data_IF_047811794845
#
_entry.id   IF_047811794845
#
_cell.length_a   1.000
_cell.length_b   1.000
_cell.length_c   1.000
_cell.angle_alpha   90.00
_cell.angle_beta   90.00
_cell.angle_gamma   90.00
#
_symmetry.space_group_name_H-M   'P 1'
#
loop_
_entity.id
_entity.type
_entity.pdbx_description
1 polymer ?
#
# COMPACT_ATOMS: atom_id res chain seq x y z
N UNK A 1 -37.71 -4.95 9.10
CA UNK A 1 -36.62 -4.51 9.15
C UNK A 1 -36.19 -3.07 8.70
N UNK A 2 -35.76 -1.90 8.90
CA UNK A 2 -35.64 -0.52 8.08
C UNK A 2 -34.34 -1.02 7.16
N UNK A 3 -34.10 -0.71 5.97
CA UNK A 3 -33.31 -0.64 4.77
C UNK A 3 -31.72 0.05 5.64
N UNK A 4 -30.81 -1.04 5.26
CA UNK A 4 -29.21 -0.58 5.77
C UNK A 4 -29.37 0.99 5.48
N UNK A 5 -28.91 1.97 5.74
CA UNK A 5 -28.12 2.60 5.76
C UNK A 5 -27.46 3.26 5.35
N UNK A 6 -27.05 4.36 3.93
CA UNK A 6 -26.08 4.25 2.88
C UNK A 6 -24.36 4.05 3.42
N UNK A 7 -23.38 2.76 3.45
CA UNK A 7 -22.45 2.50 4.02
C UNK A 7 -21.67 3.73 3.35
N UNK A 8 -21.20 4.31 4.78
CA UNK A 8 -20.65 5.49 4.37
C UNK A 8 -18.77 5.36 4.11
N UNK A 9 -19.03 5.26 2.90
CA UNK A 9 -17.56 5.39 2.00
C UNK A 9 -17.38 7.08 1.57
N UNK A 10 -15.85 7.09 0.80
CA UNK A 10 -15.41 8.37 0.55
C UNK A 10 -16.47 8.79 -0.44
N UNK A 11 -16.70 9.96 -0.37
CA UNK A 11 -17.31 10.60 -2.09
C UNK A 11 -17.06 10.01 -3.03
N UNK A 12 -15.35 9.90 -3.37
CA UNK A 12 -14.99 9.40 -4.36
C UNK A 12 -15.32 7.50 -5.07
N UNK A 13 -15.03 6.89 -3.62
CA UNK A 13 -15.67 5.83 -4.03
C UNK A 13 -16.85 5.01 -4.09
N UNK A 14 -17.70 6.29 -3.50
CA UNK A 14 -19.17 6.21 -3.23
C UNK A 14 -19.58 6.72 -4.95
N UNK A 15 -19.08 7.27 -5.54
CA UNK A 15 -19.19 8.05 -6.58
C UNK A 15 -18.66 6.34 -7.90
N UNK A 16 -17.39 5.93 -7.57
CA UNK A 16 -16.99 4.78 -8.56
C UNK A 16 -17.99 4.05 -8.36
N UNK A 17 -18.75 3.21 -7.22
CA UNK A 17 -19.64 2.00 -6.80
C UNK A 17 -20.75 2.48 -7.72
N UNK A 18 -21.22 3.13 -8.99
CA UNK A 18 -22.29 3.18 -9.03
C UNK A 18 -23.03 1.98 -9.67
N UNK A 19 -24.68 1.76 -8.64
CA UNK A 19 -25.10 0.71 -9.45
C UNK A 19 -24.93 -0.74 -10.28
N UNK A 20 -23.27 -0.95 -10.18
CA UNK A 20 -22.64 -2.10 -11.02
C UNK A 20 -22.73 -3.71 -10.10
N UNK A 21 -23.70 -3.77 -10.55
CA UNK A 21 -23.85 -5.45 -9.92
C UNK A 21 -23.08 -6.18 -10.73
N UNK A 22 -22.28 -6.84 -10.52
CA UNK A 22 -21.76 -8.06 -11.07
C UNK A 22 -22.09 -9.49 -10.60
N UNK A 23 -22.65 -10.43 -11.66
CA UNK A 23 -22.98 -11.64 -11.45
C UNK A 23 -21.56 -12.93 -11.52
N UNK A 24 -20.48 -12.36 -11.20
CA UNK A 24 -19.11 -12.95 -11.22
C UNK A 24 -19.28 -12.84 -9.52
N UNK A 25 -18.56 -14.09 -9.11
CA UNK A 25 -18.49 -13.98 -7.40
C UNK A 25 -17.35 -13.23 -7.22
N UNK A 26 -15.80 -12.85 -8.21
CA UNK A 26 -14.97 -12.82 -7.99
C UNK A 26 -14.79 -11.25 -7.99
N UNK A 27 -15.87 -10.59 -8.96
CA UNK A 27 -15.74 -8.76 -8.97
C UNK A 27 -17.22 -8.42 -8.57
N UNK A 28 -17.27 -9.03 -6.94
CA UNK A 28 -18.53 -7.94 -6.12
C UNK A 28 -17.51 -7.68 -4.77
N UNK A 29 -17.65 -6.38 -4.97
CA UNK A 29 -16.82 -5.46 -3.86
C UNK A 29 -17.35 -6.08 -2.61
N UNK A 30 -15.82 -5.91 -1.75
CA UNK A 30 -16.00 -6.61 -0.29
C UNK A 30 -17.37 -5.45 0.68
N UNK A 31 -18.01 -5.45 1.50
CA UNK A 31 -18.98 -5.30 1.78
C UNK A 31 -18.15 -4.85 3.32
N UNK A 32 -18.05 -3.26 3.10
CA UNK A 32 -17.38 -2.59 3.95
C UNK A 32 -17.11 -3.27 5.70
N UNK A 33 -18.22 -3.19 6.10
CA UNK A 33 -18.88 -3.77 7.59
C UNK A 33 -19.06 -5.30 7.74
N UNK A 34 -19.24 -5.81 7.06
CA UNK A 34 -19.38 -7.27 6.88
C UNK A 34 -18.38 -8.25 6.62
N UNK A 35 -17.35 -7.29 5.69
CA UNK A 35 -16.04 -8.25 5.28
C UNK A 35 -14.72 -7.57 5.65
N UNK A 36 -14.08 -8.08 5.74
CA UNK A 36 -12.64 -7.31 6.62
C UNK A 36 -11.59 -8.44 6.38
N UNK A 37 -10.12 -8.31 5.38
CA UNK A 37 -9.24 -8.56 5.53
C UNK A 37 -8.35 -9.14 6.53
N UNK A 38 -8.76 -8.62 7.74
CA UNK A 38 -8.61 -9.05 9.35
C UNK A 38 -7.39 -8.27 9.58
N UNK A 39 -6.05 -9.20 9.94
CA UNK A 39 -4.84 -9.35 10.08
C UNK A 39 -3.75 -9.87 9.15
N UNK A 40 -4.45 -10.28 8.11
CA UNK A 40 -3.62 -10.41 6.89
C UNK A 40 -2.82 -9.59 5.94
N UNK A 41 -2.14 -9.81 5.53
CA UNK A 41 -0.99 -8.82 5.25
C UNK A 41 -1.38 -8.95 3.44
N UNK A 42 -1.61 -8.44 2.97
CA UNK A 42 -1.91 -8.50 1.24
C UNK A 42 -1.99 -7.39 0.90
N UNK A 43 -1.55 -6.40 1.16
CA UNK A 43 -1.07 -5.03 0.53
C UNK A 43 0.61 -4.94 0.73
N UNK A 44 0.95 -4.84 -0.86
CA UNK A 44 2.65 -4.98 -1.03
C UNK A 44 2.74 -3.63 -2.23
N UNK A 45 4.25 -3.21 -1.85
CA UNK A 45 4.54 -2.34 -3.04
C UNK A 45 6.03 -2.31 -3.29
N UNK A 46 6.55 -2.35 -4.58
CA UNK A 46 7.91 -2.46 -4.86
C UNK A 46 8.77 -1.29 -5.19
N UNK A 47 9.82 -0.69 -4.98
CA UNK A 47 10.36 0.28 -5.58
C UNK A 47 10.35 0.38 -7.11
N UNK A 48 9.81 1.08 -7.99
CA UNK A 48 9.82 1.06 -9.19
C UNK A 48 11.46 1.59 -9.99
N UNK A 49 11.65 0.51 -10.59
CA UNK A 49 13.55 0.93 -11.34
C UNK A 49 13.39 2.53 -11.95
N UNK A 50 14.53 3.22 -11.66
CA UNK A 50 14.73 4.44 -12.32
C UNK A 50 13.50 5.66 -12.04
N UNK A 51 12.94 5.67 -10.70
CA UNK A 51 12.00 6.15 -10.50
C UNK A 51 12.38 7.14 -8.99
N UNK A 52 13.64 7.29 -8.70
CA UNK A 52 13.94 8.12 -7.31
C UNK A 52 13.45 7.44 -6.47
N UNK A 53 13.16 6.10 -6.13
CA UNK A 53 12.09 5.46 -5.03
C UNK A 53 10.64 5.33 -4.84
N UNK A 54 10.07 5.81 -5.97
CA UNK A 54 8.78 5.85 -6.36
C UNK A 54 8.20 4.22 -6.47
N UNK A 55 6.54 4.25 -5.53
CA UNK A 55 6.69 2.96 -5.44
C UNK A 55 5.20 2.38 -5.89
N UNK A 56 5.04 1.17 -6.37
CA UNK A 56 4.10 0.49 -7.49
C UNK A 56 3.21 -0.19 -6.02
N UNK A 57 2.31 0.32 -5.65
CA UNK A 57 1.27 -0.86 -5.09
C UNK A 57 1.04 -2.27 -5.71
N UNK A 58 0.43 -3.34 -5.22
CA UNK A 58 -0.19 -4.30 -5.62
C UNK A 58 -1.01 -5.46 -4.45
N UNK A 59 -1.44 -6.18 -4.78
CA UNK A 59 -1.79 -7.11 -4.22
C UNK A 59 -1.41 -8.40 -3.91
N UNK A 60 -1.29 -8.85 -2.91
CA UNK A 60 -0.85 -10.49 -2.73
C UNK A 60 -1.55 -11.58 -1.87
N UNK A 61 -2.59 -12.08 -2.53
CA UNK A 61 -2.84 -12.83 -1.63
C UNK A 61 -2.85 -13.83 -0.63
N UNK A 62 -3.04 -13.66 0.45
CA UNK A 62 -2.31 -14.84 1.46
C UNK A 62 -3.19 -16.42 1.40
N UNK A 63 -2.07 -17.17 1.71
CA UNK A 63 -2.21 -18.22 0.89
C UNK A 63 -3.49 -19.52 2.07
N UNK A 64 -3.81 -18.59 2.79
CA UNK A 64 -4.82 -19.08 3.52
C UNK A 64 -6.51 -18.40 2.85
N UNK A 65 -6.61 -17.73 2.09
CA UNK A 65 -7.45 -16.92 1.45
C UNK A 65 -7.95 -18.11 0.09
N UNK A 66 -9.50 -18.31 0.44
CA UNK A 66 -9.83 -18.86 -0.64
C UNK A 66 -10.07 -18.32 -2.27
N UNK A 67 -10.00 -19.09 -3.20
CA UNK A 67 -9.66 -17.90 -4.83
C UNK A 67 -10.67 -16.99 -4.19
N UNK A 68 -11.63 -17.31 -4.35
CA UNK A 68 -13.63 -15.91 -4.67
C UNK A 68 -12.87 -14.88 -3.58
N UNK A 69 -12.36 -14.88 -2.29
CA UNK A 69 -12.23 -14.19 -1.68
C UNK A 69 -10.99 -12.78 -2.15
N UNK A 70 -9.60 -14.05 -2.25
CA UNK A 70 -8.64 -13.38 -2.88
C UNK A 70 -9.04 -12.27 -4.33
N UNK A 71 -9.54 -12.90 -5.08
CA UNK A 71 -9.87 -11.96 -6.84
C UNK A 71 -11.05 -10.55 -6.01
N UNK A 72 -11.66 -11.19 -5.25
CA UNK A 72 -12.32 -9.77 -4.92
C UNK A 72 -11.89 -8.28 -4.55
N UNK A 73 -10.70 -9.27 -3.66
CA UNK A 73 -9.50 -8.28 -2.92
C UNK A 73 -8.92 -7.63 -3.95
N UNK A 74 -8.33 -8.33 -5.11
CA UNK A 74 -7.54 -8.35 -5.87
C UNK A 74 -8.86 -6.73 -6.96
N UNK A 75 -9.64 -7.40 -7.28
CA UNK A 75 -10.44 -6.45 -8.01
C UNK A 75 -11.02 -4.90 -7.34
N UNK A 76 -11.27 -5.20 -5.90
CA UNK A 76 -11.35 -3.89 -5.31
C UNK A 76 -10.44 -2.85 -5.66
N UNK A 77 -9.21 -3.63 -5.57
CA UNK A 77 -7.54 -2.77 -5.29
C UNK A 77 -8.12 -2.32 -6.82
N UNK A 78 -8.35 -2.62 -7.83
CA UNK A 78 -7.86 -2.10 -9.71
C UNK A 78 -9.62 -1.45 -9.40
N UNK A 79 -10.70 -1.69 -9.08
CA UNK A 79 -11.66 -0.80 -9.58
C UNK A 79 -11.54 0.28 -8.78
N UNK A 80 -11.16 0.43 -7.52
CA UNK A 80 -11.24 1.72 -6.99
C UNK A 80 -9.71 2.66 -7.26
N UNK A 81 -9.01 2.12 -8.05
CA UNK A 81 -7.58 2.45 -8.64
C UNK A 81 -6.39 2.83 -7.43
N UNK A 82 -6.66 2.16 -6.29
CA UNK A 82 -6.35 2.30 -4.93
C UNK A 82 -3.95 2.50 -5.13
N UNK A 83 -3.83 1.59 -5.81
CA UNK A 83 -2.64 1.60 -6.37
C UNK A 83 -1.77 2.59 -6.61
N UNK A 84 -2.59 3.67 -7.51
CA UNK A 84 -2.33 5.35 -7.83
C UNK A 84 -1.96 6.19 -6.14
N UNK A 85 -3.42 5.92 -5.84
CA UNK A 85 -3.42 7.01 -4.69
C UNK A 85 -2.24 6.71 -3.70
N UNK A 86 -1.96 5.60 -3.45
CA UNK A 86 -1.11 5.32 -2.58
C UNK A 86 0.62 5.78 -2.95
N UNK A 87 0.79 5.37 -3.76
CA UNK A 87 1.42 5.72 -4.98
C UNK A 87 1.86 7.23 -4.84
N UNK A 88 1.33 7.85 -4.92
CA UNK A 88 0.84 9.75 -4.28
C UNK A 88 1.36 9.71 -3.30
N UNK A 89 0.55 8.90 -2.32
CA UNK A 89 0.77 9.64 -0.90
C UNK A 89 2.16 9.14 -0.50
N UNK A 90 2.89 7.96 -0.93
CA UNK A 90 3.76 7.74 -0.48
C UNK A 90 5.09 8.65 -0.76
N UNK A 91 4.91 9.11 -1.95
CA UNK A 91 5.72 10.37 -2.68
C UNK A 91 5.90 11.20 -1.63
N UNK A 92 5.05 11.79 -1.28
CA UNK A 92 4.94 12.96 0.23
C UNK A 92 6.03 13.01 1.33
N UNK A 93 6.26 11.79 2.27
CA UNK A 93 6.79 11.52 3.10
C UNK A 93 8.23 10.90 2.72
N UNK A 94 8.34 10.74 1.35
CA UNK A 94 9.79 10.55 0.46
C UNK A 94 10.59 11.71 0.62
N UNK A 95 9.32 12.59 -0.47
CA UNK A 95 10.07 13.98 -0.23
C UNK A 95 10.21 14.74 0.95
N UNK A 96 9.55 14.69 1.92
CA UNK A 96 10.22 15.25 3.35
C UNK A 96 11.08 14.49 3.98
N UNK A 97 11.69 13.28 3.96
CA UNK A 97 12.41 12.82 4.29
C UNK A 97 14.05 12.38 3.58
N UNK A 98 13.50 12.58 2.06
CA UNK A 98 15.13 12.52 1.42
C UNK A 98 16.22 13.14 1.96
N UNK A 99 16.29 14.54 2.03
CA UNK A 99 17.29 15.08 2.53
C UNK A 99 17.95 14.28 4.33
N UNK A 100 17.88 13.78 4.64
CA UNK A 100 17.61 13.09 6.25
C UNK A 100 18.36 11.97 5.67
N UNK A 101 17.45 11.26 4.68
CA UNK A 101 18.21 9.78 4.27
C UNK A 101 19.50 9.65 3.34
N UNK A 102 19.48 11.20 2.95
CA UNK A 102 20.61 11.37 2.22
C UNK A 102 21.83 11.86 3.19
N UNK A 103 21.53 12.30 4.44
CA UNK A 103 22.51 12.58 5.32
C UNK A 103 22.83 11.14 5.83
N UNK A 104 21.92 10.25 6.49
CA UNK A 104 22.34 9.57 7.28
C UNK A 104 23.23 8.84 6.23
N UNK A 105 22.30 8.44 4.83
CA UNK A 105 23.49 7.63 3.99
C UNK A 105 25.70 7.96 3.81
N UNK A 106 25.32 9.42 4.12
CA UNK A 106 26.70 10.29 4.20
C UNK A 106 27.54 9.75 5.43
N UNK A 107 26.89 9.67 6.87
CA UNK A 107 27.23 9.10 8.37
C UNK A 107 27.05 7.68 8.63
N UNK A 108 26.57 6.58 7.81
CA UNK A 108 26.20 5.76 8.07
C UNK A 108 26.28 4.60 6.84
N UNK A 109 25.90 3.01 7.36
CA UNK A 109 26.08 2.09 5.71
C UNK A 109 24.32 2.23 5.83
N UNK A 110 24.22 1.80 4.28
CA UNK A 110 23.37 1.06 3.88
C UNK A 110 22.48 0.31 4.54
N UNK A 111 22.97 -0.49 5.41
CA UNK A 111 22.53 -1.47 6.25
C UNK A 111 22.07 -0.89 7.48
N UNK A 112 22.52 -0.01 7.96
CA UNK A 112 21.46 0.86 9.18
C UNK A 112 20.30 1.75 8.38
N UNK A 113 20.38 2.40 7.13
CA UNK A 113 19.35 2.92 6.87
C UNK A 113 18.33 1.97 6.66
N UNK A 114 18.71 0.37 5.89
CA UNK A 114 17.64 -0.46 5.92
C UNK A 114 17.04 -1.01 7.63
N UNK A 115 17.44 -0.92 8.55
CA UNK A 115 17.05 -0.82 9.68
C UNK A 115 16.28 0.42 10.18
N UNK A 116 16.82 1.50 10.29
CA UNK A 116 15.63 2.80 10.04
C UNK A 116 14.82 2.30 9.59
N UNK A 117 14.81 2.14 8.36
CA UNK A 117 13.04 1.59 7.58
C UNK A 117 12.24 1.23 8.21
N UNK A 118 12.97 -0.40 8.46
CA UNK A 118 12.13 -1.61 8.74
C UNK A 118 11.96 -1.18 10.07
N UNK A 119 12.08 -0.48 10.60
CA UNK A 119 11.96 0.26 12.11
C UNK A 119 10.13 0.86 12.05
N UNK A 120 10.81 1.88 11.48
CA UNK A 120 9.43 2.99 10.73
C UNK A 120 8.15 1.95 10.21
N UNK A 121 8.21 1.26 9.41
CA UNK A 121 7.51 -0.03 9.09
C UNK A 121 6.84 -0.36 10.23
N UNK A 122 7.67 -1.45 10.95
CA UNK A 122 7.02 -2.34 12.31
C UNK A 122 6.31 -1.28 12.98
N UNK A 123 6.70 -0.14 13.23
CA UNK A 123 5.72 1.11 14.14
C UNK A 123 4.51 1.25 13.47
N UNK A 124 4.61 1.53 11.70
CA UNK A 124 3.28 1.69 11.11
C UNK A 124 2.01 0.21 10.87
N UNK A 125 2.92 -0.63 10.32
CA UNK A 125 2.45 -1.96 10.45
C UNK A 125 2.00 -2.79 11.78
N UNK A 126 2.30 -2.34 12.98
CA UNK A 126 1.67 -2.93 14.38
C UNK A 126 0.22 -2.88 14.12
N UNK A 127 -0.86 -1.80 14.55
CA UNK A 127 -2.32 -1.84 14.32
C UNK A 127 -2.88 -2.23 12.79
N UNK A 128 -2.11 -1.46 11.78
CA UNK A 128 -2.57 -2.05 10.52
C UNK A 128 -1.86 -2.66 9.46
N UNK A 129 -1.88 -4.08 9.13
CA UNK A 129 -0.44 -4.90 8.38
C UNK A 129 -0.68 -4.66 7.10
N UNK A 130 -1.47 -3.79 6.70
CA UNK A 130 -1.88 -3.34 5.01
C UNK A 130 -1.97 -1.38 5.30
N UNK A 131 -1.27 -0.93 6.40
CA UNK A 131 -1.50 0.76 6.72
C UNK A 131 -0.13 0.89 5.13
N UNK A 132 -0.60 1.90 4.12
CA UNK A 132 -0.02 2.39 2.81
C UNK A 132 1.44 2.62 3.45
N UNK A 133 1.38 3.10 4.15
CA UNK A 133 2.81 4.11 4.39
C UNK A 133 3.70 3.11 5.17
N UNK A 134 3.27 2.45 6.17
CA UNK A 134 4.46 0.86 6.48
C UNK A 134 4.84 0.01 5.63
N UNK A 135 3.44 0.02 4.32
CA UNK A 135 4.08 -0.65 3.95
C UNK A 135 5.11 -0.25 2.60
N UNK A 136 4.96 1.14 1.99
CA UNK A 136 6.36 1.50 1.77
C UNK A 136 7.44 1.95 2.12
N UNK A 137 7.37 2.17 3.89
CA UNK A 137 9.39 1.68 4.46
C UNK A 137 9.36 0.27 4.10
N UNK A 138 8.61 -0.62 4.45
CA UNK A 138 9.04 -1.93 3.93
C UNK A 138 9.49 -2.48 2.89
N UNK A 139 8.85 -1.75 1.96
CA UNK A 139 9.34 -1.66 0.01
C UNK A 139 10.90 -1.02 -0.10
N UNK A 140 11.02 0.43 0.95
CA UNK A 140 12.19 0.51 0.61
C UNK A 140 13.17 0.06 1.07
N UNK A 141 12.82 -0.36 2.50
CA UNK A 141 13.98 -1.46 3.04
C UNK A 141 14.36 -2.41 2.62
N UNK A 142 13.52 -3.39 1.81
CA UNK A 142 13.94 -4.41 1.21
C UNK A 142 14.36 -3.69 -0.20
N UNK A 143 14.52 -2.84 -0.78
CA UNK A 143 15.20 -2.50 -2.05
C UNK A 143 17.18 -2.24 -1.67
N UNK A 144 17.86 -2.68 -1.96
CA UNK A 144 19.15 -2.37 -2.26
C UNK A 144 19.47 -0.91 -3.08
N UNK A 145 18.74 -0.94 -4.22
CA UNK A 145 19.30 0.17 -4.57
C UNK A 145 18.64 0.68 -3.88
N UNK A 146 17.77 1.36 -3.50
CA UNK A 146 17.01 2.27 -2.68
C UNK A 146 17.92 2.78 -1.35
N UNK A 147 18.25 1.78 -0.16
CA UNK A 147 18.76 1.55 0.19
C UNK A 147 20.95 2.47 0.12
N UNK A 148 20.72 1.90 -1.25
CA UNK A 148 22.41 2.47 -1.68
C UNK A 148 22.28 4.03 -2.09
N UNK A 149 21.07 4.72 -1.74
CA UNK A 149 20.50 6.18 -1.99
C UNK A 149 20.12 6.33 -3.69
N UNK A 150 19.36 5.85 -4.25
CA UNK A 150 18.71 5.67 -5.72
C UNK A 150 17.66 6.38 -5.67
N UNK A 151 17.14 6.92 -4.83
CA UNK A 151 16.30 7.87 -4.33
C UNK A 151 17.00 9.35 -4.17
N UNK A 152 18.00 9.52 -3.92
CA UNK A 152 18.55 10.97 -3.92
C UNK A 152 18.98 12.09 -5.53
N UNK A 153 18.86 11.23 -6.34
CA UNK A 153 19.11 11.06 -8.07
C UNK A 153 17.85 12.24 -8.27
N UNK A 154 18.10 13.17 -8.70
CA UNK A 154 16.91 13.98 -9.27
C UNK A 154 17.27 15.08 -10.39
N UNK A 155 16.66 14.52 -11.94
CA UNK A 155 16.91 15.46 -12.93
C UNK A 155 17.20 16.82 -12.66
#
# INVERSE_FOLDING_TARGET
MPPPSPVPVCNLCNHTKSNQASTEAGKVLLHPYFEHTGTARWLHAAVTPDSYGRLRYFVTAPPHWDEVFADRVQYQFDFLDLGKPYSIRANQPLIGMRHHLTQQLHSTSPADLRTHLEDLAASHLHDDPNDWKGVAYRAWAADDAFCEGSFAVTP
#
